data_IF_037161891698
#
_entry.id   IF_037161891698
#
_cell.length_a   1.000
_cell.length_b   1.000
_cell.length_c   1.000
_cell.angle_alpha   90.00
_cell.angle_beta   90.00
_cell.angle_gamma   90.00
#
_symmetry.space_group_name_H-M   'P 1'
#
loop_
_entity.id
_entity.type
_entity.pdbx_description
1 polymer ?
#
# COMPACT_ATOMS: atom_id res chain seq x y z
N UNK A 1 -23.23 19.31 -13.94
CA UNK A 1 -22.58 19.59 -12.30
C UNK A 1 -21.32 20.34 -13.11
N UNK A 2 -21.33 21.92 -12.56
CA UNK A 2 -19.75 21.99 -12.76
C UNK A 2 -18.55 21.77 -11.76
N UNK A 3 -17.60 21.50 -12.72
CA UNK A 3 -16.40 21.00 -11.96
C UNK A 3 -16.00 22.28 -10.86
N UNK A 4 -15.80 21.80 -9.89
CA UNK A 4 -15.24 23.20 -9.03
C UNK A 4 -14.16 23.18 -8.78
N UNK A 5 -13.27 24.44 -9.96
CA UNK A 5 -11.98 24.62 -9.98
C UNK A 5 -10.96 25.08 -8.63
N UNK A 6 -11.38 24.37 -7.64
CA UNK A 6 -10.58 24.46 -6.17
C UNK A 6 -9.31 23.28 -6.62
N UNK A 7 -8.52 24.02 -6.94
CA UNK A 7 -7.34 23.33 -7.00
C UNK A 7 -6.67 22.69 -5.64
N UNK A 8 -7.66 22.29 -4.87
CA UNK A 8 -7.29 21.33 -3.51
C UNK A 8 -7.32 19.86 -3.91
N UNK A 9 -7.99 19.18 -5.05
CA UNK A 9 -8.30 17.31 -4.81
C UNK A 9 -7.20 17.24 -5.77
N UNK A 10 -6.64 17.87 -6.20
CA UNK A 10 -5.83 16.96 -7.79
C UNK A 10 -4.46 16.60 -7.17
N UNK A 11 -3.88 15.35 -7.73
CA UNK A 11 -2.48 14.87 -7.24
C UNK A 11 -1.30 15.98 -8.13
N UNK A 12 -0.74 16.79 -7.18
CA UNK A 12 0.63 17.35 -7.91
C UNK A 12 1.38 16.80 -8.74
N UNK A 13 1.58 17.37 -10.12
CA UNK A 13 2.33 16.71 -11.14
C UNK A 13 3.85 16.15 -10.77
N UNK A 14 4.53 15.13 -11.20
CA UNK A 14 5.61 14.50 -10.77
C UNK A 14 7.10 15.67 -10.95
N UNK A 15 7.92 15.56 -10.50
CA UNK A 15 9.06 16.61 -10.91
C UNK A 15 10.05 15.78 -10.73
N UNK A 16 11.23 15.91 -11.46
CA UNK A 16 12.39 15.39 -12.22
C UNK A 16 13.66 16.30 -11.34
N UNK A 17 13.75 15.57 -9.99
CA UNK A 17 14.66 15.56 -8.67
C UNK A 17 14.49 14.58 -7.78
N UNK A 18 15.20 14.51 -7.17
CA UNK A 18 15.17 13.70 -5.80
C UNK A 18 14.08 14.18 -4.80
N UNK A 19 13.94 15.86 -4.23
CA UNK A 19 13.23 16.56 -3.76
C UNK A 19 12.09 16.71 -3.88
N UNK A 20 10.98 16.23 -2.65
CA UNK A 20 9.42 16.60 -3.06
C UNK A 20 9.16 17.97 -3.53
N UNK A 21 8.76 18.40 -3.94
CA UNK A 21 7.79 19.87 -4.39
C UNK A 21 7.20 20.27 -2.82
N UNK A 22 6.77 21.43 -2.42
CA UNK A 22 6.13 21.84 -1.92
C UNK A 22 4.47 21.63 -1.31
N UNK A 23 3.45 21.27 -3.02
CA UNK A 23 2.95 20.87 -2.99
C UNK A 23 2.71 19.61 -3.03
N UNK A 24 3.60 18.71 -3.49
CA UNK A 24 3.60 17.01 -3.39
C UNK A 24 3.61 16.95 -1.76
N UNK A 25 4.74 17.74 -0.92
CA UNK A 25 4.63 17.30 0.77
C UNK A 25 3.40 17.74 1.34
N UNK A 26 2.62 19.15 0.84
CA UNK A 26 1.52 19.14 1.42
C UNK A 26 0.61 18.09 1.08
N UNK A 27 0.77 17.60 -0.08
CA UNK A 27 -0.63 16.41 -0.34
C UNK A 27 -0.40 15.10 0.02
N UNK A 28 1.32 14.85 0.17
CA UNK A 28 1.04 13.63 0.86
C UNK A 28 1.36 12.88 2.38
N UNK A 29 1.06 14.51 2.88
CA UNK A 29 0.95 14.60 4.50
C UNK A 29 -0.26 15.33 4.86
N UNK A 30 -1.49 15.72 3.89
CA UNK A 30 -2.48 15.23 3.95
C UNK A 30 -3.23 14.07 4.05
N UNK A 31 -3.04 13.40 3.01
CA UNK A 31 -3.60 11.56 2.66
C UNK A 31 -3.14 11.09 3.98
N UNK A 32 -2.01 11.03 4.18
CA UNK A 32 -1.30 10.49 5.14
C UNK A 32 -1.22 10.76 6.44
N UNK A 33 -1.47 11.92 7.61
CA UNK A 33 -1.70 12.43 9.03
C UNK A 33 -0.64 11.69 9.59
N UNK A 34 -0.13 10.28 9.67
CA UNK A 34 0.64 9.50 10.47
C UNK A 34 1.79 8.76 9.00
N UNK A 35 2.57 8.37 10.11
CA UNK A 35 3.91 7.90 9.47
C UNK A 35 3.20 6.25 8.82
N UNK A 36 3.28 5.45 7.31
CA UNK A 36 2.36 4.83 7.30
C UNK A 36 2.91 3.45 7.28
N UNK A 37 4.12 2.49 8.15
CA UNK A 37 5.11 1.99 8.69
C UNK A 37 3.47 1.23 9.38
N UNK A 38 2.80 -0.53 9.59
CA UNK A 38 1.47 -0.49 10.51
C UNK A 38 1.95 -0.16 11.55
N UNK A 39 0.55 0.01 12.67
CA UNK A 39 0.56 0.29 14.23
C UNK A 39 1.20 2.20 13.93
N UNK A 40 2.31 2.33 13.31
CA UNK A 40 2.59 3.43 13.76
C UNK A 40 2.45 4.86 13.69
N UNK A 41 1.93 6.07 14.64
CA UNK A 41 1.15 6.82 15.06
C UNK A 41 2.00 7.80 15.27
N UNK A 42 3.10 7.64 14.55
CA UNK A 42 3.74 9.19 14.10
C UNK A 42 4.07 10.23 13.25
N UNK A 43 3.30 11.61 13.94
CA UNK A 43 2.58 12.53 13.02
C UNK A 43 3.52 13.08 12.26
N UNK A 44 3.01 13.14 10.61
CA UNK A 44 3.80 13.55 9.90
C UNK A 44 4.88 15.07 9.61
N UNK A 45 4.37 15.58 10.89
CA UNK A 45 5.93 17.10 10.88
C UNK A 45 6.82 16.10 11.52
N UNK A 46 7.28 15.13 11.90
CA UNK A 46 8.46 13.68 12.69
C UNK A 46 8.13 12.87 11.60
N UNK A 47 7.99 12.62 10.13
CA UNK A 47 7.96 11.89 8.92
C UNK A 47 8.43 12.52 7.89
N UNK A 48 9.10 12.00 7.06
CA UNK A 48 9.83 12.71 5.83
C UNK A 48 9.07 11.78 4.99
N UNK A 49 8.63 12.57 3.62
CA UNK A 49 8.02 12.01 2.20
C UNK A 49 8.91 10.89 1.85
N UNK A 50 9.28 9.58 1.75
CA UNK A 50 9.83 8.73 1.59
C UNK A 50 9.60 7.71 -0.10
N UNK A 51 10.29 8.03 -0.57
CA UNK A 51 10.10 7.40 -1.79
C UNK A 51 9.84 5.89 -1.76
N UNK A 52 8.77 5.02 -2.22
CA UNK A 52 8.68 3.61 -2.34
C UNK A 52 9.39 2.63 -3.41
N UNK A 53 9.69 3.31 -3.86
CA UNK A 53 10.69 2.81 -4.89
C UNK A 53 11.62 3.80 -4.94
N UNK A 54 12.79 3.59 -4.76
CA UNK A 54 13.65 4.49 -4.29
C UNK A 54 14.39 5.29 -5.81
N UNK A 55 14.13 6.56 -5.43
CA UNK A 55 14.69 7.19 -6.57
C UNK A 55 16.05 6.90 -7.02
N UNK A 56 17.13 6.82 -6.75
CA UNK A 56 18.48 6.09 -7.08
C UNK A 56 18.46 4.94 -7.96
N UNK A 57 16.87 3.92 -7.69
CA UNK A 57 16.70 3.28 -8.79
C UNK A 57 15.91 3.25 -9.65
N UNK A 58 15.54 4.52 -10.26
CA UNK A 58 14.64 5.34 -11.04
C UNK A 58 13.15 5.58 -10.63
N UNK A 59 12.78 5.26 -9.33
CA UNK A 59 11.98 6.05 -8.83
C UNK A 59 11.71 7.27 -9.02
N UNK A 60 10.32 7.80 -9.64
CA UNK A 60 10.01 9.33 -9.63
C UNK A 60 9.68 9.68 -8.81
N UNK A 61 10.18 11.18 -8.28
CA UNK A 61 9.46 12.03 -7.17
C UNK A 61 8.14 12.55 -7.75
N UNK A 62 6.85 11.62 -7.39
CA UNK A 62 5.52 11.48 -7.42
C UNK A 62 4.74 11.05 -6.48
N UNK A 63 3.66 11.75 -6.31
CA UNK A 63 2.89 11.41 -4.75
C UNK A 63 2.33 10.03 -5.07
N UNK A 64 2.42 9.46 -6.32
CA UNK A 64 2.07 8.16 -6.49
C UNK A 64 3.27 6.98 -5.81
N UNK A 65 4.50 7.63 -5.59
CA UNK A 65 5.54 6.92 -4.79
C UNK A 65 6.03 7.31 -3.69
N UNK A 66 5.53 8.68 -3.05
CA UNK A 66 6.05 8.97 -2.34
C UNK A 66 5.30 8.92 -0.80
N UNK A 67 5.67 8.40 -0.03
CA UNK A 67 5.24 7.76 1.59
C UNK A 67 5.60 8.54 2.90
N UNK A 68 4.69 8.78 3.49
CA UNK A 68 5.03 9.46 5.08
C UNK A 68 6.10 8.35 5.70
N UNK A 69 6.71 8.41 6.03
CA UNK A 69 7.55 7.10 7.29
C UNK A 69 8.86 8.59 8.05
N UNK A 70 8.08 7.85 9.46
CA UNK A 70 9.25 8.38 10.70
C UNK A 70 10.42 7.80 10.24
N UNK A 71 11.75 8.26 10.89
CA UNK A 71 13.09 8.42 10.79
C UNK A 71 13.64 6.94 11.12
N UNK A 72 12.83 6.09 12.33
CA UNK A 72 13.13 4.70 12.09
C UNK A 72 12.38 3.73 11.21
N UNK A 73 11.64 3.94 10.80
CA UNK A 73 10.42 3.15 10.01
C UNK A 73 11.34 3.46 8.54
N UNK A 74 11.60 5.14 7.78
CA UNK A 74 12.80 4.73 6.51
C UNK A 74 13.91 4.07 6.79
N UNK A 75 14.60 4.38 7.87
CA UNK A 75 15.83 3.60 8.09
C UNK A 75 15.26 1.98 7.94
N UNK A 76 14.61 1.07 8.57
CA UNK A 76 14.12 0.08 8.65
C UNK A 76 13.77 -0.03 7.05
N UNK A 77 13.11 0.49 6.28
CA UNK A 77 12.90 -0.17 4.89
C UNK A 77 14.18 0.10 3.76
N UNK A 78 15.03 1.28 4.16
CA UNK A 78 16.21 1.32 3.22
C UNK A 78 17.30 0.60 3.84
N UNK A 79 17.52 0.05 5.21
CA UNK A 79 19.05 -0.64 5.44
C UNK A 79 18.62 -2.07 6.04
N UNK A 80 17.34 -1.89 6.41
CA UNK A 80 17.13 -3.94 6.96
C UNK A 80 16.75 -4.85 5.58
N UNK A 81 17.36 -6.02 5.33
CA UNK A 81 17.35 -6.79 4.08
C UNK A 81 16.28 -7.84 5.05
N UNK A 82 15.23 -8.05 3.31
CA UNK A 82 14.39 -8.44 3.51
C UNK A 82 12.76 -8.67 3.74
N UNK A 83 12.92 -6.81 4.13
CA UNK A 83 11.66 -5.73 4.13
C UNK A 83 11.31 -5.19 3.10
N UNK A 84 10.15 -5.88 2.65
CA UNK A 84 9.61 -5.41 1.42
C UNK A 84 8.17 -4.15 1.28
N UNK A 85 8.31 -2.90 0.51
CA UNK A 85 7.39 -1.94 0.98
C UNK A 85 6.82 -1.62 -0.80
N UNK A 86 5.16 -2.06 -0.97
CA UNK A 86 4.41 -1.64 -2.04
C UNK A 86 3.41 -1.22 -1.77
N UNK A 87 2.79 0.53 -2.53
CA UNK A 87 2.22 0.74 -2.74
C UNK A 87 1.57 1.49 -4.07
N UNK A 88 0.29 1.39 -3.64
CA UNK A 88 -0.96 1.56 -4.77
C UNK A 88 -0.95 3.04 -4.98
N UNK A 89 -1.27 3.94 -6.28
CA UNK A 89 -1.25 5.44 -6.59
C UNK A 89 -1.94 5.97 -5.50
N UNK A 90 -3.25 5.30 -4.82
CA UNK A 90 -4.48 5.79 -4.02
C UNK A 90 -3.38 5.95 -2.43
N UNK A 91 -1.99 5.47 -2.15
CA UNK A 91 -1.49 5.65 -1.30
C UNK A 91 -1.38 4.47 -0.01
N UNK A 92 -2.37 2.91 -0.52
CA UNK A 92 -2.56 2.03 0.33
C UNK A 92 -1.25 1.28 0.41
N UNK A 93 -0.50 1.48 1.46
CA UNK A 93 0.87 0.44 1.76
C UNK A 93 0.57 -0.32 1.94
N UNK A 94 1.43 -1.27 1.62
CA UNK A 94 1.71 -3.01 1.59
C UNK A 94 3.38 -3.20 2.26
N UNK A 95 3.56 -3.30 3.53
CA UNK A 95 4.61 -3.55 4.23
C UNK A 95 4.47 -5.55 4.47
N UNK A 96 5.47 -6.07 3.48
CA UNK A 96 5.84 -7.39 4.30
C UNK A 96 7.18 -7.72 5.02
N UNK A 97 7.12 -8.22 5.89
CA UNK A 97 8.19 -8.60 6.84
C UNK A 97 9.00 -9.72 6.24
N UNK A 98 10.28 -9.62 6.68
CA UNK A 98 11.51 -10.82 6.47
C UNK A 98 11.08 -12.14 5.93
N UNK A 99 9.96 -12.38 7.30
CA UNK A 99 9.55 -13.76 7.26
C UNK A 99 8.08 -14.08 6.59
N UNK A 100 7.48 -12.85 5.56
CA UNK A 100 6.49 -13.45 4.38
C UNK A 100 5.29 -12.65 5.26
N UNK A 101 5.05 -12.28 6.77
CA UNK A 101 3.90 -11.47 7.39
C UNK A 101 3.51 -10.16 6.54
N UNK A 102 2.72 -10.22 5.85
CA UNK A 102 1.79 -8.67 5.13
C UNK A 102 1.20 -8.09 6.36
N UNK A 103 1.27 -6.73 5.98
CA UNK A 103 0.00 -5.83 6.97
C UNK A 103 0.34 -4.70 5.86
N UNK A 104 -0.96 -4.30 5.81
CA UNK A 104 -1.65 -3.10 4.92
C UNK A 104 -2.26 -2.10 5.52
N UNK A 105 -1.86 -0.38 5.63
CA UNK A 105 -2.35 0.67 5.92
C UNK A 105 -2.92 1.37 4.64
N UNK A 106 -3.87 2.08 5.14
CA UNK A 106 -5.27 2.99 4.22
C UNK A 106 -5.09 4.18 4.91
N UNK A 107 -4.57 5.46 4.12
CA UNK A 107 -4.76 6.81 3.83
C UNK A 107 -6.35 7.16 5.38
N UNK A 108 -5.89 7.63 6.05
CA UNK A 108 -7.17 8.11 6.57
C UNK A 108 -8.70 8.65 5.24
N UNK A 109 -9.99 8.29 5.54
CA UNK A 109 -10.99 8.30 4.91
C UNK A 109 -11.05 7.47 3.72
N UNK A 110 -9.87 7.11 3.17
CA UNK A 110 -9.90 5.89 1.88
C UNK A 110 -11.11 4.41 2.58
N UNK A 111 -11.77 4.49 1.96
CA UNK A 111 -12.98 3.62 2.55
C UNK A 111 -12.11 1.96 1.51
N UNK A 112 -12.39 0.66 2.24
CA UNK A 112 -11.73 -0.33 1.54
C UNK A 112 -12.79 -0.48 0.51
N UNK A 113 -12.43 -0.79 -0.92
CA UNK A 113 -13.19 -1.70 -2.15
C UNK A 113 -14.12 -2.62 -1.72
N UNK A 114 -14.84 -2.51 -2.23
CA UNK A 114 -16.17 -3.83 -1.77
C UNK A 114 -15.79 -4.82 -1.49
N UNK A 115 -15.82 -6.25 -1.00
CA UNK A 115 -15.59 -7.27 -1.03
C UNK A 115 -15.79 -7.89 -2.82
N UNK A 116 -14.73 -8.36 -3.45
CA UNK A 116 -15.12 -9.04 -4.62
C UNK A 116 -16.68 -9.67 -4.64
N UNK A 117 -17.41 -9.85 -5.50
CA UNK A 117 -18.47 -10.72 -5.69
C UNK A 117 -18.06 -12.37 -5.45
N UNK A 118 -18.95 -13.15 -4.72
CA UNK A 118 -18.41 -14.46 -4.63
C UNK A 118 -18.37 -15.18 -6.25
N UNK A 119 -17.40 -16.28 -6.61
CA UNK A 119 -17.77 -16.06 -7.86
C UNK A 119 -18.62 -17.37 -8.01
N UNK A 120 -19.38 -17.05 -9.55
CA UNK A 120 -20.64 -17.44 -9.60
C UNK A 120 -20.09 -19.69 -9.06
N UNK A 121 -21.61 -19.82 -8.81
CA UNK A 121 -21.35 -21.01 -8.13
C UNK A 121 -21.12 -21.92 -9.40
N UNK A 122 -19.69 -22.47 -9.13
CA UNK A 122 -19.43 -23.43 -10.42
C UNK A 122 -19.96 -24.63 -10.53
N UNK A 123 -20.09 -25.55 -11.37
CA UNK A 123 -20.98 -26.53 -11.47
C UNK A 123 -20.38 -27.41 -10.72
N UNK A 124 -20.75 -27.62 -9.82
CA UNK A 124 -20.65 -29.06 -8.35
C UNK A 124 -21.06 -30.01 -9.32
N UNK A 125 -20.45 -30.53 -9.93
CA UNK A 125 -20.62 -31.92 -10.41
C UNK A 125 -20.45 -32.97 -9.62
N UNK A 126 -21.54 -33.16 -9.32
CA UNK A 126 -21.59 -34.06 -7.86
C UNK A 126 -20.71 -35.16 -8.02
N UNK A 127 -19.40 -35.20 -6.82
CA UNK A 127 -18.80 -36.04 -7.12
C UNK A 127 -19.74 -36.92 -6.36
N UNK A 128 -19.74 -38.23 -7.72
CA UNK A 128 -20.64 -39.85 -7.29
C UNK A 128 -19.53 -39.64 -6.06
N UNK A 129 -20.15 -40.29 -5.17
CA UNK A 129 -19.63 -41.29 -3.90
C UNK A 129 -19.66 -42.76 -4.37
N UNK A 130 -18.51 -42.89 -4.77
CA UNK A 130 -17.86 -44.42 -5.25
C UNK A 130 -18.09 -45.35 -4.04
N UNK A 131 -19.45 -45.92 -4.01
CA UNK A 131 -19.50 -46.83 -2.04
C UNK A 131 -18.23 -47.53 -1.75
N UNK A 132 -18.00 -47.37 -0.91
CA UNK A 132 -16.86 -48.30 0.37
C UNK A 132 -16.99 -49.69 -0.34
N UNK A 133 -16.08 -50.80 -1.11
CA UNK A 133 -16.07 -51.69 -0.11
C UNK A 133 -14.69 -52.42 -0.81
N UNK A 134 -13.81 -52.63 -0.29
CA UNK A 134 -12.91 -53.89 -0.18
C UNK A 134 -12.25 -53.65 1.30
N UNK A 135 -12.13 -54.29 2.58
CA UNK A 135 -11.26 -54.47 3.34
C UNK A 135 -9.91 -55.07 2.96
N UNK A 136 -8.70 -54.74 3.38
CA UNK A 136 -7.39 -55.40 3.06
C UNK A 136 -6.98 -56.39 4.01
N UNK A 137 -6.45 -57.39 3.04
CA UNK A 137 -5.97 -58.80 3.35
C UNK A 137 -4.87 -58.35 4.42
N UNK A 138 -4.64 -59.06 5.80
CA UNK A 138 -3.77 -58.84 6.89
C UNK A 138 -2.36 -58.54 6.02
#
# INVERSE_FOLDING_TARGET
>A
AADCGCAVLDRPEPVDRYSPSAAQDRFVHTRHRTCRFPTCGQRVGWADADHVVPHAGGGATDCANLCCLCRSHHRLKTFARGWRFTMSPDGVLTVTTPSGITRTTRPPGLRPPPPAPDPPPGDLEPSRIASDDDPPPY
#
